data_IF_666834760606
#
_entry.id   IF_666834760606
#
_cell.length_a   1.000
_cell.length_b   1.000
_cell.length_c   1.000
_cell.angle_alpha   90.00
_cell.angle_beta   90.00
_cell.angle_gamma   90.00
#
_symmetry.space_group_name_H-M   'P 1'
#
loop_
_entity.id
_entity.type
_entity.pdbx_description
1 polymer ?
#
# COMPACT_ATOMS: atom_id res chain seq x y z
N UNK A 1 -11.58 11.44 14.25
CA UNK A 1 -11.71 11.29 12.43
C UNK A 1 -11.73 12.94 12.47
N UNK A 2 -11.58 13.42 11.06
CA UNK A 2 -11.89 14.90 10.33
C UNK A 2 -13.27 14.90 10.33
N UNK A 3 -13.92 16.26 10.01
CA UNK A 3 -14.88 16.43 10.41
C UNK A 3 -15.71 16.41 9.05
N UNK A 4 -14.46 16.53 7.85
CA UNK A 4 -14.80 16.16 6.64
C UNK A 4 -14.22 14.93 5.85
N UNK A 5 -14.68 13.69 6.92
CA UNK A 5 -13.64 12.54 6.37
C UNK A 5 -15.16 11.66 5.34
N UNK A 6 -14.66 11.43 4.21
CA UNK A 6 -16.32 10.54 3.23
C UNK A 6 -15.45 9.25 3.63
N UNK A 7 -15.03 8.70 4.28
CA UNK A 7 -14.97 7.24 4.50
C UNK A 7 -13.66 6.80 3.69
N UNK A 8 -14.07 5.83 2.86
CA UNK A 8 -13.07 5.06 2.16
C UNK A 8 -12.78 5.62 0.45
N UNK A 9 -13.20 6.79 0.45
CA UNK A 9 -13.41 7.86 -1.11
C UNK A 9 -12.22 9.07 -0.47
N UNK A 10 -12.20 9.17 1.21
CA UNK A 10 -11.51 10.48 1.23
C UNK A 10 -10.62 10.36 0.67
N UNK A 11 -10.12 11.57 -0.46
CA UNK A 11 -9.05 11.52 -0.98
C UNK A 11 -7.79 11.31 -0.11
N UNK A 12 -7.63 11.88 0.51
CA UNK A 12 -6.18 11.64 1.60
C UNK A 12 -5.79 9.95 1.73
N UNK A 13 -6.98 9.10 1.39
CA UNK A 13 -7.00 7.02 1.62
C UNK A 13 -6.95 7.10 0.38
N UNK A 14 -7.71 7.20 -0.90
CA UNK A 14 -8.13 7.19 -1.78
C UNK A 14 -7.82 8.85 -3.11
N UNK A 15 -6.52 8.54 -3.35
CA UNK A 15 -5.69 10.01 -3.92
C UNK A 15 -6.99 9.99 -5.56
N UNK A 16 -6.53 11.09 -6.17
CA UNK A 16 -6.97 11.21 -7.26
C UNK A 16 -6.06 10.49 -8.43
N UNK A 17 -6.30 10.73 -9.51
CA UNK A 17 -5.35 9.98 -11.03
C UNK A 17 -4.21 11.17 -10.64
N UNK A 18 -4.68 13.14 -10.61
CA UNK A 18 -3.79 13.90 -11.12
C UNK A 18 -2.52 13.99 -9.81
N UNK A 19 -3.11 14.07 -8.21
CA UNK A 19 -2.27 13.83 -7.12
C UNK A 19 -1.58 12.53 -7.70
N UNK A 20 -1.52 11.49 -7.71
CA UNK A 20 -0.86 10.30 -7.84
C UNK A 20 0.24 10.71 -8.51
N UNK A 21 -0.22 11.15 -10.03
CA UNK A 21 0.91 11.46 -11.61
C UNK A 21 1.89 12.68 -10.86
N UNK A 22 2.12 13.08 -9.62
CA UNK A 22 3.19 13.95 -9.23
C UNK A 22 3.66 13.64 -7.78
N UNK A 23 3.31 12.11 -7.88
CA UNK A 23 4.52 11.17 -6.61
C UNK A 23 5.68 11.62 -6.69
N UNK A 24 6.12 12.30 -6.03
CA UNK A 24 7.93 12.87 -5.77
C UNK A 24 8.85 11.22 -5.65
N UNK A 25 8.29 10.24 -5.27
CA UNK A 25 9.46 9.28 -5.49
C UNK A 25 9.33 8.45 -6.77
N UNK A 26 10.30 7.36 -6.77
CA UNK A 26 10.54 6.83 -8.59
C UNK A 26 9.93 5.66 -8.01
N UNK A 27 9.97 5.05 -6.52
CA UNK A 27 9.61 3.47 -6.55
C UNK A 27 8.40 3.92 -5.31
N UNK A 28 7.44 2.71 -5.32
CA UNK A 28 5.90 2.40 -4.43
C UNK A 28 6.08 0.95 -4.29
N UNK A 29 5.78 0.28 -3.21
CA UNK A 29 5.57 -0.96 -2.52
C UNK A 29 4.68 -0.75 -1.42
N UNK A 30 3.62 -1.35 -2.25
CA UNK A 30 2.54 -1.44 -1.22
C UNK A 30 2.27 -2.91 -0.35
N UNK A 31 1.94 -2.98 0.08
CA UNK A 31 1.73 -4.01 1.00
C UNK A 31 0.22 -4.11 1.63
N UNK A 32 -1.00 -5.40 1.52
CA UNK A 32 -2.04 -5.70 2.08
C UNK A 32 -2.43 -6.49 2.47
N UNK A 33 -3.84 -6.61 3.64
CA UNK A 33 -3.93 -7.85 3.75
C UNK A 33 -5.32 -8.49 3.32
N UNK A 34 -5.59 -9.38 3.25
CA UNK A 34 -6.85 -10.26 3.28
C UNK A 34 -8.10 -9.88 3.68
N UNK A 35 -7.79 -10.00 4.91
CA UNK A 35 -9.20 -9.43 5.81
C UNK A 35 -9.14 -8.20 6.41
N UNK A 36 -7.96 -7.25 5.78
CA UNK A 36 -8.06 -5.73 6.10
C UNK A 36 -9.00 -5.53 5.09
N UNK A 37 -9.95 -4.62 5.95
CA UNK A 37 -11.33 -3.37 5.64
C UNK A 37 -10.83 -2.58 4.60
N UNK A 38 -9.17 -2.11 4.71
CA UNK A 38 -8.66 -1.22 3.48
C UNK A 38 -7.91 -1.97 2.78
N UNK A 39 -8.20 -3.24 2.01
CA UNK A 39 -7.52 -4.17 0.81
C UNK A 39 -7.93 -3.52 -0.28
N UNK A 40 -8.99 -2.65 -0.30
CA UNK A 40 -10.29 -1.95 -1.86
C UNK A 40 -8.86 -0.95 -1.97
N UNK A 41 -9.13 -0.49 -1.18
CA UNK A 41 -7.89 1.12 -1.02
C UNK A 41 -6.74 0.89 -1.53
N UNK A 42 -6.03 -0.16 -0.86
CA UNK A 42 -4.34 -0.37 -0.88
C UNK A 42 -4.42 -0.76 -2.93
N UNK A 43 -5.10 -1.52 -3.49
CA UNK A 43 -5.54 -2.14 -4.62
C UNK A 43 -5.73 -0.89 -5.57
N UNK A 44 -6.70 -0.03 -4.81
CA UNK A 44 -6.92 1.05 -5.93
C UNK A 44 -5.88 2.10 -5.82
N UNK A 45 -5.20 2.21 -5.19
CA UNK A 45 -3.77 3.39 -4.97
C UNK A 45 -2.97 2.41 -6.43
N UNK A 46 -2.44 1.00 -6.03
CA UNK A 46 -1.95 0.36 -7.23
C UNK A 46 -2.18 0.89 -8.64
N UNK A 47 -3.04 0.50 -8.48
CA UNK A 47 -3.49 0.41 -9.91
C UNK A 47 -3.88 2.38 -10.75
N UNK A 48 -4.20 2.83 -9.92
CA UNK A 48 -4.40 4.13 -10.19
C UNK A 48 -2.75 4.92 -10.48
N UNK A 49 -1.67 4.58 -9.58
CA UNK A 49 -0.67 4.39 -9.59
C UNK A 49 -0.28 4.44 -11.34
N UNK A 50 -0.23 3.33 -11.64
CA UNK A 50 -0.38 2.95 -13.27
C UNK A 50 -1.01 3.83 -14.14
N UNK A 51 -2.12 3.99 -13.64
CA UNK A 51 -3.12 5.08 -14.56
C UNK A 51 -2.69 6.26 -14.51
N UNK A 52 -2.02 6.95 -13.42
CA UNK A 52 -2.08 8.06 -13.64
C UNK A 52 -1.00 9.06 -14.56
N UNK A 53 0.13 8.05 -14.80
CA UNK A 53 0.92 8.74 -15.77
C UNK A 53 2.02 9.00 -15.03
N UNK A 54 1.86 8.60 -13.64
CA UNK A 54 3.49 8.45 -12.68
C UNK A 54 4.46 7.62 -13.72
N UNK A 55 5.79 8.11 -13.39
CA UNK A 55 6.72 7.52 -13.95
C UNK A 55 7.55 6.38 -13.47
N UNK A 56 7.45 6.32 -12.21
CA UNK A 56 7.81 5.37 -11.25
C UNK A 56 7.53 4.09 -11.54
N UNK A 57 8.06 3.00 -10.75
CA UNK A 57 7.82 1.69 -10.43
C UNK A 57 6.75 1.73 -9.41
N UNK A 58 5.60 0.98 -9.25
CA UNK A 58 4.94 0.11 -8.39
C UNK A 58 4.99 -1.50 -8.18
N UNK A 59 5.13 -1.87 -6.69
CA UNK A 59 5.01 -3.30 -6.38
C UNK A 59 3.88 -3.25 -5.81
N UNK A 60 2.64 -4.68 -5.57
CA UNK A 60 1.77 -4.94 -4.50
C UNK A 60 2.40 -6.21 -3.96
N UNK A 61 2.42 -6.64 -2.92
CA UNK A 61 2.11 -8.12 -2.16
C UNK A 61 0.88 -8.03 -1.21
N UNK A 62 0.45 -9.00 -1.81
CA UNK A 62 -0.95 -9.16 -0.98
C UNK A 62 -0.83 -10.44 0.11
N UNK A 63 -0.95 -10.48 1.47
CA UNK A 63 -0.73 -11.63 2.37
C UNK A 63 -2.16 -12.07 2.58
N UNK A 64 -2.18 -13.04 2.01
CA UNK A 64 -3.51 -14.22 2.17
C UNK A 64 -3.64 -14.24 4.26
N UNK A 65 -5.05 -14.22 4.55
CA UNK A 65 -5.52 -14.80 6.00
C UNK A 65 -4.69 -14.00 6.89
N UNK A 66 -4.65 -13.16 6.83
CA UNK A 66 -3.60 -11.98 7.51
C UNK A 66 -4.67 -10.56 7.99
N UNK A 67 -4.95 -10.11 9.03
CA UNK A 67 -5.40 -8.86 9.57
C UNK A 67 -4.60 -7.58 9.20
N UNK A 68 -5.36 -6.78 9.44
CA UNK A 68 -4.82 -5.27 9.80
C UNK A 68 -3.28 -5.04 10.66
N UNK A 69 -2.33 -4.57 9.39
CA UNK A 69 -1.08 -4.34 9.98
C UNK A 69 -0.59 -5.48 11.07
N UNK A 70 -1.08 -6.83 10.38
CA UNK A 70 -0.71 -8.29 11.34
C UNK A 70 0.60 -8.44 11.53
N UNK A 71 1.95 -8.02 10.82
CA UNK A 71 3.11 -7.69 11.26
C UNK A 71 3.84 -7.50 12.50
N UNK A 72 2.67 -6.21 13.45
CA UNK A 72 2.55 -5.77 14.36
C UNK A 72 2.09 -6.84 15.42
N UNK A 73 1.78 -7.61 15.24
CA UNK A 73 1.13 -8.59 16.13
C UNK A 73 1.65 -9.86 16.78
N UNK A 74 2.33 -10.13 15.35
CA UNK A 74 3.27 -10.88 15.41
C UNK A 74 5.14 -11.14 15.01
N UNK A 75 5.81 -10.38 15.24
CA UNK A 75 6.60 -10.39 14.56
C UNK A 75 8.02 -11.40 13.53
N UNK A 76 7.53 -12.53 14.87
CA UNK A 76 8.30 -14.11 14.55
C UNK A 76 7.13 -15.28 13.48
N UNK A 77 5.65 -14.44 13.54
CA UNK A 77 4.87 -15.28 12.32
C UNK A 77 5.83 -15.02 11.14
N UNK A 78 5.93 -16.56 10.35
CA UNK A 78 6.17 -16.81 8.94
C UNK A 78 5.87 -15.07 7.58
N UNK A 79 4.63 -15.15 7.63
CA UNK A 79 4.62 -13.82 6.80
C UNK A 79 4.66 -12.18 7.57
N UNK A 80 5.33 -12.40 8.84
CA UNK A 80 5.67 -10.56 9.15
C UNK A 80 7.10 -11.44 8.66
N UNK A 81 8.21 -12.19 8.67
CA UNK A 81 8.98 -11.99 8.80
C UNK A 81 9.31 -12.18 7.17
N UNK A 82 8.87 -12.49 6.18
CA UNK A 82 8.65 -12.43 4.93
C UNK A 82 8.40 -11.18 4.23
N UNK A 83 7.65 -10.02 4.88
CA UNK A 83 6.98 -8.87 4.70
C UNK A 83 8.04 -7.83 4.61
N UNK A 84 8.98 -8.45 6.09
CA UNK A 84 9.75 -7.67 6.69
C UNK A 84 11.11 -7.71 5.64
N UNK A 85 11.54 -9.10 4.99
CA UNK A 85 12.42 -9.34 4.03
C UNK A 85 11.86 -8.33 2.78
N UNK A 86 10.74 -8.66 2.15
CA UNK A 86 10.93 -7.69 1.21
C UNK A 86 10.59 -5.92 1.19
N UNK A 87 10.24 -6.06 2.44
CA UNK A 87 10.26 -4.48 2.77
C UNK A 87 11.89 -3.95 2.93
N UNK A 88 12.88 -4.71 3.44
CA UNK A 88 14.35 -4.63 3.75
C UNK A 88 14.97 -4.64 1.83
N UNK A 89 14.34 -5.73 1.20
CA UNK A 89 15.00 -5.92 0.06
C UNK A 89 14.49 -4.68 -0.82
N UNK A 90 13.67 -4.24 -0.57
CA UNK A 90 12.67 -2.93 -1.66
C UNK A 90 13.55 -1.59 -1.38
N UNK A 91 14.47 -1.40 0.24
CA UNK A 91 14.88 -0.35 0.47
C UNK A 91 16.79 -0.74 -0.15
N UNK A 92 16.53 -1.50 0.00
CA UNK A 92 18.45 -1.91 -0.78
C UNK A 92 18.28 -1.95 -2.28
N UNK A 93 17.39 -1.71 -2.60
CA UNK A 93 17.50 -1.94 -4.46
C UNK A 93 18.10 -0.25 -4.37
N UNK A 94 19.13 -0.63 -5.58
CA UNK A 94 20.03 0.58 -5.89
C UNK A 94 19.03 1.49 -6.84
#
# INVERSE_FOLDING_TARGET
>A
MCPSNSGLDDPRLNPGLEDLARLGCERVLIFVAEKDSLIAVGRNYYEKLKKSGWKGSVEIVENEDVEHCFYLHDLNSEKAVELLHKFVSFLKQD
#
